data_IF_948183692715
#
_entry.id   IF_948183692715
#
_cell.length_a   1.000
_cell.length_b   1.000
_cell.length_c   1.000
_cell.angle_alpha   90.00
_cell.angle_beta   90.00
_cell.angle_gamma   90.00
#
_symmetry.space_group_name_H-M   'P 1'
#
loop_
_entity.id
_entity.type
_entity.pdbx_description
1 polymer ?
#
# COMPACT_ATOMS: atom_id res chain seq x y z
N UNK A 1 -5.00 -11.23 22.02
CA UNK A 1 -4.89 -10.31 23.14
C UNK A 1 -4.16 -9.14 22.47
N UNK A 2 -4.95 -8.00 22.04
CA UNK A 2 -4.11 -6.93 20.96
C UNK A 2 -3.15 -6.87 21.70
N UNK A 3 -1.57 -6.24 20.68
CA UNK A 3 -0.71 -5.97 21.17
C UNK A 3 -0.88 -4.64 21.75
N UNK A 4 0.14 -4.78 23.16
CA UNK A 4 0.18 -3.16 23.37
C UNK A 4 1.25 -2.03 22.50
N UNK A 5 0.54 -0.86 22.26
CA UNK A 5 0.78 0.00 21.24
C UNK A 5 2.43 0.02 21.50
N UNK A 6 3.59 -0.02 22.64
CA UNK A 6 4.42 0.13 22.70
C UNK A 6 5.15 -1.02 22.26
N UNK A 7 4.67 -2.30 21.94
CA UNK A 7 4.87 -3.55 21.74
C UNK A 7 4.88 -4.04 20.25
N UNK A 8 4.43 -3.17 19.54
CA UNK A 8 4.03 -2.68 17.52
C UNK A 8 4.98 -2.96 16.93
N UNK A 9 5.35 -4.17 16.17
CA UNK A 9 6.57 -4.41 15.24
C UNK A 9 6.94 -3.26 14.40
N UNK A 10 7.89 -2.52 14.36
CA UNK A 10 8.38 -1.51 13.15
C UNK A 10 7.85 -2.49 12.12
N UNK A 11 6.74 -1.58 11.04
CA UNK A 11 6.33 -1.60 9.61
C UNK A 11 6.85 0.01 8.95
N UNK A 12 8.09 -0.94 7.95
CA UNK A 12 8.25 -0.06 6.67
C UNK A 12 7.32 -0.07 5.59
N UNK A 13 6.63 1.37 5.30
CA UNK A 13 5.67 1.61 4.40
C UNK A 13 7.19 2.20 3.37
N UNK A 14 6.78 1.25 2.22
CA UNK A 14 7.72 1.69 0.57
C UNK A 14 6.79 2.21 -0.57
N UNK A 15 7.19 3.67 -0.50
CA UNK A 15 6.80 4.11 -1.67
C UNK A 15 7.19 4.83 -3.04
N UNK A 16 7.25 3.87 -3.55
CA UNK A 16 8.10 4.69 -5.04
C UNK A 16 7.18 5.41 -5.94
N UNK A 17 7.52 6.39 -6.29
CA UNK A 17 7.11 8.00 -6.31
C UNK A 17 7.97 8.30 -7.83
N UNK A 18 6.89 8.31 -8.63
CA UNK A 18 7.37 8.97 -10.21
C UNK A 18 6.56 9.87 -11.20
N UNK A 19 6.49 11.44 -10.90
CA UNK A 19 5.32 11.73 -12.03
C UNK A 19 3.88 11.72 -10.98
N UNK A 20 3.91 11.59 -9.81
CA UNK A 20 2.13 11.35 -9.51
C UNK A 20 1.40 12.70 -8.95
N UNK A 21 1.88 13.75 -9.30
CA UNK A 21 1.39 14.60 -8.67
C UNK A 21 -0.77 14.89 -8.43
N UNK A 22 -0.99 14.07 -9.37
CA UNK A 22 -2.72 13.87 -8.79
C UNK A 22 -2.74 13.18 -7.96
N UNK A 23 -2.51 12.28 -7.50
CA UNK A 23 -2.35 11.01 -6.32
C UNK A 23 -1.94 10.81 -5.11
N UNK A 24 -0.54 11.74 -4.88
CA UNK A 24 0.52 11.12 -4.06
C UNK A 24 0.01 11.74 -3.01
N UNK A 25 -0.97 12.92 -2.89
CA UNK A 25 -1.07 13.54 -1.31
C UNK A 25 -2.19 12.56 -0.69
N UNK A 26 -3.20 12.19 -1.66
CA UNK A 26 -4.26 11.04 -1.30
C UNK A 26 -3.70 10.28 -0.36
N UNK A 27 -2.51 9.00 -1.32
CA UNK A 27 -1.72 8.24 -0.92
C UNK A 27 -1.24 8.53 0.55
N UNK A 28 -0.04 9.32 0.76
CA UNK A 28 0.39 9.70 1.52
C UNK A 28 -0.36 9.87 2.65
N UNK A 29 -1.30 10.75 2.69
CA UNK A 29 -2.38 10.90 4.05
C UNK A 29 -3.06 9.88 4.53
N UNK A 30 -3.34 8.74 3.48
CA UNK A 30 -4.11 7.58 3.31
C UNK A 30 -2.46 6.63 4.41
N UNK A 31 -1.76 6.74 4.51
CA UNK A 31 -0.87 6.12 4.98
C UNK A 31 -0.31 6.91 6.86
N UNK A 32 -0.57 8.01 6.77
CA UNK A 32 -0.68 8.84 7.94
C UNK A 32 -1.37 9.00 8.93
N UNK A 33 -2.90 8.19 8.37
CA UNK A 33 -3.90 7.98 9.37
C UNK A 33 -4.41 6.42 9.08
N UNK A 34 -3.21 5.94 9.16
CA UNK A 34 -3.17 4.35 9.15
C UNK A 34 -3.79 4.63 10.99
N UNK A 35 -4.77 3.20 11.68
CA UNK A 35 -4.61 3.35 13.44
C UNK A 35 -3.86 2.66 13.91
N UNK A 36 -2.88 1.68 13.17
CA UNK A 36 -1.90 1.44 13.72
C UNK A 36 -0.47 2.26 13.23
N UNK A 37 0.12 2.63 14.31
CA UNK A 37 1.25 3.81 14.67
C UNK A 37 2.71 3.91 14.68
N UNK A 38 3.27 2.50 14.94
CA UNK A 38 4.12 2.53 14.52
C UNK A 38 4.78 1.99 13.27
N UNK A 39 4.92 2.86 12.74
CA UNK A 39 5.40 3.37 10.93
C UNK A 39 6.36 3.99 10.69
N UNK A 40 7.59 3.56 10.12
CA UNK A 40 8.45 4.05 9.15
C UNK A 40 8.00 4.46 7.67
N UNK A 41 7.98 5.82 7.26
CA UNK A 41 7.11 5.81 5.70
C UNK A 41 8.29 6.29 4.89
N UNK A 42 8.87 5.23 3.74
CA UNK A 42 10.25 5.43 3.22
C UNK A 42 9.15 5.93 1.84
N UNK A 43 9.24 7.32 1.23
CA UNK A 43 9.12 8.48 0.18
C UNK A 43 10.17 8.21 -0.75
N UNK A 44 10.16 7.89 -1.64
CA UNK A 44 11.34 7.44 -2.88
C UNK A 44 10.90 8.06 -3.80
N UNK A 45 11.45 9.62 -4.37
CA UNK A 45 11.41 9.81 -5.56
C UNK A 45 12.29 9.48 -6.47
N UNK A 46 11.96 9.31 -7.51
CA UNK A 46 12.43 8.45 -8.68
C UNK A 46 12.49 9.54 -9.44
N UNK A 47 13.30 10.67 -9.42
CA UNK A 47 13.44 11.57 -10.57
C UNK A 47 12.13 12.20 -10.89
N UNK A 48 11.09 12.22 -10.60
CA UNK A 48 10.13 13.43 -10.70
C UNK A 48 9.95 14.50 -11.57
N UNK A 49 9.73 14.78 -12.28
CA UNK A 49 9.79 16.10 -12.85
C UNK A 49 8.53 17.38 -12.77
N UNK A 50 7.32 16.90 -12.29
CA UNK A 50 6.26 17.59 -11.50
C UNK A 50 6.36 17.86 -9.74
N UNK A 51 5.45 18.35 -9.76
CA UNK A 51 5.56 18.94 -8.37
C UNK A 51 5.49 17.77 -7.41
N UNK A 52 5.30 16.58 -7.34
CA UNK A 52 5.50 15.22 -6.73
C UNK A 52 7.02 15.24 -5.52
N UNK A 53 7.61 15.66 -6.37
CA UNK A 53 9.27 16.16 -5.18
C UNK A 53 8.29 17.37 -3.83
N UNK A 54 7.98 18.20 -4.62
CA UNK A 54 7.33 19.16 -3.32
C UNK A 54 7.05 18.73 -2.44
N UNK A 55 5.69 18.35 -2.44
CA UNK A 55 4.61 17.64 -1.86
C UNK A 55 5.24 16.45 -1.20
N UNK A 56 5.47 15.71 -1.55
CA UNK A 56 6.41 14.96 -0.24
C UNK A 56 7.55 15.78 0.43
N UNK A 57 8.12 16.46 0.45
CA UNK A 57 9.09 17.18 1.07
C UNK A 57 7.91 18.13 2.10
N UNK A 58 6.82 18.55 1.84
CA UNK A 58 5.95 19.80 2.74
C UNK A 58 5.11 18.06 3.91
N UNK A 59 4.98 17.03 3.50
CA UNK A 59 4.55 15.88 4.55
C UNK A 59 5.83 15.45 5.33
N UNK A 60 7.13 15.51 4.72
CA UNK A 60 8.40 14.96 5.68
C UNK A 60 8.59 16.04 6.72
N UNK A 61 8.21 17.41 6.52
CA UNK A 61 8.29 18.65 7.54
C UNK A 61 7.54 18.45 8.24
N UNK A 62 6.34 17.74 8.39
CA UNK A 62 5.18 17.56 9.55
C UNK A 62 4.97 16.09 10.03
N UNK A 63 5.74 15.03 9.74
CA UNK A 63 5.23 13.55 10.00
C UNK A 63 6.67 13.26 9.97
N UNK A 64 7.60 13.34 11.31
CA UNK A 64 8.84 12.66 11.55
C UNK A 64 8.88 10.97 11.09
N UNK A 65 7.82 10.31 11.05
CA UNK A 65 7.92 8.60 10.75
C UNK A 65 8.31 8.64 8.92
N UNK A 66 7.98 10.20 8.29
CA UNK A 66 8.64 9.80 6.91
C UNK A 66 10.06 10.62 6.60
N UNK A 67 10.39 9.30 6.12
CA UNK A 67 12.01 9.31 5.60
C UNK A 67 12.03 9.76 3.75
N UNK A 68 12.29 10.82 3.17
CA UNK A 68 11.84 11.35 1.93
C UNK A 68 13.53 10.83 1.43
N UNK A 69 13.55 9.70 0.52
CA UNK A 69 14.57 9.65 -0.50
C UNK A 69 14.89 10.73 -1.76
N UNK A 70 15.30 11.04 -2.33
CA UNK A 70 15.56 11.72 -3.54
C UNK A 70 16.82 11.18 -4.26
N UNK A 71 16.13 11.09 -5.64
CA UNK A 71 17.31 10.52 -6.23
C UNK A 71 17.21 10.23 -8.07
N UNK A 72 18.23 10.21 -8.92
CA UNK A 72 17.80 10.45 -10.22
C UNK A 72 17.17 9.20 -10.78
N UNK A 73 16.29 8.88 -11.59
CA UNK A 73 15.12 8.42 -12.42
C UNK A 73 15.87 7.51 -12.70
N UNK A 74 15.52 6.13 -12.00
CA UNK A 74 16.00 4.44 -12.28
C UNK A 74 14.72 3.43 -12.41
N UNK A 75 13.69 4.02 -13.04
CA UNK A 75 12.38 2.92 -12.78
C UNK A 75 12.13 2.40 -10.93
N UNK A 76 11.08 1.78 -11.40
CA UNK A 76 10.16 1.43 -10.12
C UNK A 76 10.62 0.14 -9.24
N UNK A 77 11.37 -0.47 -10.02
CA UNK A 77 11.85 -2.00 -9.56
C UNK A 77 13.33 -1.51 -8.57
N UNK A 78 14.31 -0.96 -9.22
CA UNK A 78 14.96 -0.58 -8.61
C UNK A 78 14.99 0.58 -7.51
N UNK A 79 14.08 1.12 -7.59
CA UNK A 79 13.15 2.83 -6.94
C UNK A 79 12.93 1.72 -5.36
N UNK A 80 12.15 0.56 -5.52
CA UNK A 80 11.26 -0.71 -4.25
C UNK A 80 12.67 -1.22 -3.46
N UNK A 81 14.05 -1.61 -4.72
CA UNK A 81 15.17 -2.22 -3.99
C UNK A 81 16.08 -1.58 -3.17
N UNK A 82 16.34 -0.16 -3.26
CA UNK A 82 16.18 0.90 -2.97
C UNK A 82 15.45 1.26 -1.32
N UNK A 83 14.51 1.14 -1.42
CA UNK A 83 13.60 0.85 -0.48
C UNK A 83 13.50 0.06 0.80
N UNK A 84 13.71 -1.36 0.27
CA UNK A 84 13.98 -2.57 0.45
C UNK A 84 15.60 -2.12 1.94
N UNK A 85 16.47 -1.94 1.42
CA UNK A 85 17.85 -1.81 1.59
C UNK A 85 17.64 -0.39 2.23
N UNK A 86 17.12 0.34 2.57
CA UNK A 86 16.70 1.27 3.17
C UNK A 86 15.73 1.21 4.63
N UNK A 87 14.91 -0.03 4.25
CA UNK A 87 14.03 -0.25 5.72
C UNK A 87 14.49 -0.59 6.87
N UNK A 88 14.08 -0.53 7.80
CA UNK A 88 14.57 -0.98 9.22
C UNK A 88 13.16 -1.75 9.72
N UNK A 89 12.20 -1.84 9.72
CA UNK A 89 10.92 -2.85 9.93
C UNK A 89 10.81 -4.24 9.82
N UNK A 90 10.16 -4.35 11.13
CA UNK A 90 10.07 -6.40 10.97
C UNK A 90 9.31 -6.64 9.38
N UNK A 91 8.13 -5.90 9.55
CA UNK A 91 7.23 -6.32 8.15
C UNK A 91 7.66 -5.22 7.22
N UNK A 92 7.77 -5.32 5.85
CA UNK A 92 7.86 -4.45 4.94
C UNK A 92 6.38 -4.67 3.88
N UNK A 93 6.16 -3.08 3.80
CA UNK A 93 4.61 -3.05 3.28
C UNK A 93 4.83 -2.40 2.13
N UNK A 94 4.02 -2.04 0.59
CA UNK A 94 4.48 -1.77 -0.38
C UNK A 94 2.99 -1.15 -0.67
N UNK A 95 3.43 0.09 -1.28
CA UNK A 95 2.42 1.21 -1.67
C UNK A 95 2.43 1.89 -3.01
N UNK A 96 1.67 1.74 -3.59
CA UNK A 96 1.93 2.71 -5.25
C UNK A 96 1.32 4.24 -4.98
N UNK A 97 2.00 4.91 -5.31
CA UNK A 97 1.80 6.43 -5.51
C UNK A 97 0.09 7.03 -6.15
N UNK A 98 -0.17 5.76 -6.25
CA UNK A 98 -2.02 6.60 -7.04
C UNK A 98 -2.70 5.67 -6.02
N UNK A 99 -1.99 4.69 -5.19
CA UNK A 99 -3.24 3.98 -4.90
C UNK A 99 -4.00 5.20 -3.06
N UNK A 100 -4.51 3.71 -2.55
CA UNK A 100 -4.71 4.36 -1.06
C UNK A 100 -5.25 3.25 -0.42
N UNK A 101 -4.81 3.53 0.65
CA UNK A 101 -5.03 2.36 1.90
C UNK A 101 -6.00 3.04 2.80
N UNK A 102 -6.61 1.47 3.06
CA UNK A 102 -8.11 1.73 4.28
C UNK A 102 -7.38 2.18 5.27
N UNK A 103 -8.05 2.79 6.20
CA UNK A 103 -7.68 2.98 7.61
C UNK A 103 -7.04 2.55 8.74
N UNK A 104 -7.71 1.05 8.80
CA UNK A 104 -7.13 0.05 9.02
C UNK A 104 -6.39 -1.42 8.50
N UNK A 105 -6.14 -0.73 7.49
CA UNK A 105 -5.22 -2.19 6.29
C UNK A 105 -4.25 -2.61 6.93
N UNK A 106 -3.25 -1.47 7.32
CA UNK A 106 -2.04 -2.22 8.23
C UNK A 106 -1.66 -2.41 9.51
N UNK A 107 -3.08 -2.69 10.49
CA UNK A 107 -3.29 -3.06 11.27
C UNK A 107 -3.59 -4.63 11.44
N UNK A 108 -5.24 -4.46 10.35
CA UNK A 108 -5.03 -5.96 9.93
C UNK A 108 -4.19 -7.08 9.46
N UNK A 109 -3.25 -6.52 8.57
CA UNK A 109 -2.43 -6.97 8.21
C UNK A 109 -1.16 -7.91 9.27
N UNK A 110 -0.86 -6.74 9.81
CA UNK A 110 0.23 -6.96 11.00
C UNK A 110 -0.94 -7.93 11.87
N UNK A 111 -1.57 -7.58 12.44
CA UNK A 111 -2.80 -8.76 13.29
C UNK A 111 -2.43 -10.30 12.67
N UNK A 112 -3.07 -10.52 11.48
CA UNK A 112 -2.88 -11.57 10.95
C UNK A 112 -1.46 -12.17 10.94
N UNK A 113 -0.45 -11.51 10.45
CA UNK A 113 1.08 -12.16 10.41
C UNK A 113 1.48 -12.18 11.72
N UNK A 114 1.19 -11.59 12.84
CA UNK A 114 1.56 -12.20 14.19
C UNK A 114 0.78 -13.15 14.75
N UNK A 115 -0.51 -13.08 14.88
CA UNK A 115 -1.55 -14.19 15.34
C UNK A 115 -1.08 -15.58 14.58
N UNK A 116 -0.57 -15.66 13.42
CA UNK A 116 -0.28 -17.26 12.55
C UNK A 116 1.27 -17.20 12.56
N UNK A 117 1.96 -15.84 12.68
CA UNK A 117 3.25 -16.30 12.49
C UNK A 117 3.77 -16.13 11.07
N UNK A 118 2.92 -16.02 10.59
CA UNK A 118 2.99 -16.06 8.57
C UNK A 118 4.51 -15.24 8.33
N UNK A 119 5.14 -15.70 7.40
CA UNK A 119 6.10 -15.15 6.45
C UNK A 119 5.67 -14.06 5.52
N UNK A 120 4.21 -14.15 5.13
CA UNK A 120 3.82 -13.09 4.21
C UNK A 120 1.88 -13.16 4.22
N UNK A 121 1.52 -12.25 4.22
CA UNK A 121 0.04 -11.89 4.67
C UNK A 121 -0.57 -11.06 3.33
N UNK A 122 -1.69 -11.64 2.66
CA UNK A 122 -1.85 -11.08 1.53
C UNK A 122 -3.34 -10.73 1.50
N UNK A 123 -3.55 -9.36 1.30
CA UNK A 123 -5.12 -8.91 1.42
C UNK A 123 -5.94 -9.02 -0.14
N UNK A 124 -7.42 -8.99 0.14
CA UNK A 124 -8.16 -7.97 -1.32
C UNK A 124 -7.96 -6.77 -1.15
N UNK A 125 -7.99 -6.89 -2.85
CA UNK A 125 -7.95 -5.22 -2.64
C UNK A 125 -9.17 -4.41 -3.44
N UNK A 126 -9.10 -3.30 -3.80
CA UNK A 126 -10.42 -2.74 -4.58
C UNK A 126 -10.29 -2.22 -5.37
N UNK A 127 -10.37 -2.13 -6.89
CA UNK A 127 -10.11 -1.50 -7.93
C UNK A 127 -10.95 -0.13 -8.01
N UNK A 128 -10.77 1.02 -8.18
CA UNK A 128 -12.02 2.43 -7.35
C UNK A 128 -11.63 2.41 -9.48
N UNK A 129 -12.51 2.05 -9.71
CA UNK A 129 -13.02 3.43 -11.31
C UNK A 129 -13.71 4.49 -10.87
N UNK A 130 -13.12 5.92 -11.52
CA UNK A 130 -13.55 7.43 -11.20
C UNK A 130 -14.87 7.34 -12.57
N UNK A 131 -15.96 8.02 -11.67
CA UNK A 131 -17.16 8.54 -12.59
C UNK A 131 -16.59 8.72 -13.83
N UNK A 132 -17.08 8.09 -15.44
CA UNK A 132 -16.95 8.98 -16.34
C UNK A 132 -17.40 9.62 -16.67
N UNK A 133 -16.37 10.84 -16.64
CA UNK A 133 -17.05 12.38 -16.84
C UNK A 133 -18.46 12.52 -18.31
N UNK A 134 -19.43 12.89 -17.83
CA UNK A 134 -20.63 12.74 -18.74
C UNK A 134 -19.64 14.41 -19.60
N UNK A 135 -20.15 13.30 -20.96
CA UNK A 135 -20.03 14.50 -21.94
C UNK A 135 -20.57 15.86 -21.65
N UNK A 136 -21.66 15.61 -20.97
CA UNK A 136 -23.14 16.96 -21.30
C UNK A 136 -23.88 16.44 -19.61
N UNK A 137 -24.06 17.69 -19.02
CA UNK A 137 -24.57 17.53 -18.03
C UNK A 137 -26.02 17.85 -17.51
N UNK A 138 -26.32 16.46 -17.15
CA UNK A 138 -27.63 16.22 -16.71
C UNK A 138 -28.03 16.97 -15.80
N UNK A 139 -29.38 17.20 -15.75
CA UNK A 139 -30.09 18.54 -14.90
C UNK A 139 -29.88 17.90 -13.28
N UNK A 140 -29.57 18.38 -12.29
CA UNK A 140 -29.65 17.33 -10.99
C UNK A 140 -30.68 16.70 -10.85
N UNK A 141 -30.94 15.67 -10.44
CA UNK A 141 -31.27 14.79 -9.18
C UNK A 141 -31.13 14.77 -8.12
N UNK A 142 -32.54 14.81 -7.42
CA UNK A 142 -32.31 14.80 -5.95
C UNK A 142 -31.43 13.62 -5.77
N UNK A 143 -30.36 14.53 -4.66
CA UNK A 143 -29.31 13.74 -3.76
C UNK A 143 -30.05 13.31 -3.12
N UNK A 144 -30.46 11.72 -2.64
CA UNK A 144 -30.20 11.12 -1.58
C UNK A 144 -28.79 11.45 -0.58
N UNK A 145 -29.36 11.46 0.39
CA UNK A 145 -27.94 11.51 1.04
C UNK A 145 -27.44 10.66 1.30
N UNK A 146 -26.36 11.01 0.44
CA UNK A 146 -24.88 10.04 0.33
C UNK A 146 -23.74 10.02 1.30
N UNK A 147 -23.28 8.70 2.01
CA UNK A 147 -22.66 8.83 3.01
C UNK A 147 -21.58 9.97 2.91
N UNK A 148 -21.29 10.57 3.89
CA UNK A 148 -19.81 11.41 4.00
C UNK A 148 -18.45 11.08 3.49
N UNK A 149 -18.34 11.72 2.10
CA UNK A 149 -17.20 11.11 1.91
C UNK A 149 -17.28 10.13 0.26
N UNK A 150 -18.53 9.61 0.26
CA UNK A 150 -18.19 8.91 -1.17
C UNK A 150 -19.10 9.48 -2.01
N UNK A 151 -18.67 9.02 -3.09
CA UNK A 151 -19.46 9.78 -4.48
C UNK A 151 -19.79 8.53 -4.61
N UNK A 152 -21.41 8.58 -4.86
CA UNK A 152 -22.13 7.19 -5.47
C UNK A 152 -21.87 6.48 -7.00
N UNK A 153 -21.15 7.67 -7.70
CA UNK A 153 -20.61 7.03 -8.89
C UNK A 153 -19.98 6.60 -9.09
N UNK A 154 -18.55 6.49 -8.30
CA UNK A 154 -17.46 5.69 -8.00
C UNK A 154 -17.91 3.89 -8.02
N UNK A 155 -17.45 3.20 -9.05
CA UNK A 155 -17.78 1.91 -8.99
C UNK A 155 -16.62 1.22 -7.87
N UNK A 156 -16.61 0.71 -6.99
CA UNK A 156 -15.55 -0.43 -6.25
C UNK A 156 -15.87 -1.91 -6.22
N UNK A 157 -15.12 -2.77 -6.66
CA UNK A 157 -14.95 -3.80 -7.17
C UNK A 157 -13.33 -4.70 -6.40
N UNK A 158 -13.88 -5.36 -5.66
CA UNK A 158 -13.06 -5.98 -4.66
C UNK A 158 -12.72 -7.76 -5.30
N UNK A 159 -11.26 -7.39 -5.17
CA UNK A 159 -10.76 -9.27 -5.64
C UNK A 159 -10.04 -9.28 -5.00
N UNK A 160 -9.85 -10.62 -4.96
CA UNK A 160 -9.88 -11.73 -3.59
C UNK A 160 -10.37 -13.08 -4.06
N UNK A 161 -8.91 -14.04 -4.29
CA UNK A 161 -9.16 -15.22 -4.70
C UNK A 161 -8.55 -16.52 -3.85
N UNK A 162 -8.26 -15.61 -2.62
CA UNK A 162 -7.97 -16.81 -1.42
C UNK A 162 -8.79 -16.78 -0.41
N UNK A 163 -8.86 -18.39 0.14
CA UNK A 163 -9.95 -17.72 1.59
C UNK A 163 -9.21 -17.36 2.78
N UNK A 164 -10.15 -16.77 3.83
CA UNK A 164 -9.21 -16.54 5.06
C UNK A 164 -8.62 -17.61 5.76
N UNK A 165 -7.54 -17.30 6.00
CA UNK A 165 -6.95 -18.02 7.03
C UNK A 165 -5.35 -18.07 6.71
N UNK A 166 -4.58 -18.93 7.72
CA UNK A 166 -3.13 -19.36 7.75
C UNK A 166 -3.53 -20.54 6.32
N UNK A 167 -2.60 -20.42 5.59
CA UNK A 167 -1.85 -21.47 4.49
C UNK A 167 -0.59 -21.93 4.80
N UNK A 168 -0.64 -22.97 4.32
CA UNK A 168 1.03 -23.58 3.94
C UNK A 168 1.62 -23.03 2.42
N UNK A 169 2.85 -23.62 2.22
CA UNK A 169 2.39 -23.03 0.51
C UNK A 169 2.14 -23.91 -0.29
N UNK A 170 1.40 -25.49 -0.26
CA UNK A 170 1.16 -26.55 -0.82
C UNK A 170 -0.16 -25.64 -1.26
N UNK A 171 -0.84 -25.43 0.08
CA UNK A 171 -2.30 -24.26 -0.10
C UNK A 171 -2.21 -23.24 -1.12
N UNK A 172 -1.22 -22.35 -0.72
CA UNK A 172 -1.33 -21.07 -1.37
C UNK A 172 -0.45 -21.41 -3.30
N UNK A 173 -0.21 -22.79 -3.31
CA UNK A 173 0.38 -22.97 -5.15
C UNK A 173 -1.00 -23.17 -5.49
N UNK A 174 -1.62 -24.21 -4.79
CA UNK A 174 -2.66 -24.65 -5.30
C UNK A 174 -3.72 -23.50 -5.43
N UNK A 175 -4.05 -22.70 -4.74
CA UNK A 175 -4.89 -21.03 -4.86
C UNK A 175 -4.55 -20.29 -5.96
N UNK A 176 -2.90 -20.30 -5.92
CA UNK A 176 -2.26 -19.35 -7.61
C UNK A 176 -2.74 -20.22 -8.69
N UNK A 177 -2.59 -21.69 -8.73
CA UNK A 177 -2.75 -22.11 -9.88
C UNK A 177 -4.40 -22.56 -10.12
N UNK A 178 -5.00 -21.84 -9.21
CA UNK A 178 -6.86 -21.78 -10.03
C UNK A 178 -6.79 -20.55 -10.86
N UNK A 179 -6.14 -19.21 -10.58
CA UNK A 179 -5.98 -18.05 -11.81
C UNK A 179 -4.99 -17.34 -11.63
N UNK A 180 -3.93 -18.30 -12.31
CA UNK A 180 -2.54 -18.22 -12.14
C UNK A 180 -2.21 -16.49 -13.07
N UNK A 181 -2.73 -15.87 -13.70
CA UNK A 181 -2.98 -14.74 -14.77
C UNK A 181 -3.58 -13.59 -13.77
N UNK A 182 -3.74 -13.73 -12.61
CA UNK A 182 -4.65 -12.77 -11.84
C UNK A 182 -3.84 -11.82 -11.43
N UNK A 183 -4.00 -10.20 -11.69
CA UNK A 183 -3.40 -9.15 -11.10
C UNK A 183 -2.93 -9.58 -9.20
N UNK A 184 -4.00 -10.05 -8.95
CA UNK A 184 -3.92 -10.38 -7.46
C UNK A 184 -2.93 -11.00 -6.79
N UNK A 185 -2.33 -11.76 -7.73
CA UNK A 185 -1.36 -12.50 -7.50
C UNK A 185 0.26 -12.01 -7.89
N UNK A 186 0.20 -10.70 -8.74
CA UNK A 186 1.49 -10.18 -9.26
C UNK A 186 1.49 -8.93 -8.61
N UNK A 187 1.01 -8.42 -7.84
CA UNK A 187 0.94 -7.22 -7.36
C UNK A 187 1.51 -7.75 -5.94
N UNK A 188 2.34 -6.17 -5.49
CA UNK A 188 3.36 -6.40 -4.60
C UNK A 188 2.50 -5.71 -2.98
N UNK A 189 1.69 -4.78 -3.46
CA UNK A 189 1.16 -3.30 -2.43
C UNK A 189 -0.29 -4.41 -1.73
N UNK A 190 -0.28 -5.58 -2.01
CA UNK A 190 -1.59 -5.88 -1.28
C UNK A 190 -1.06 -7.18 -0.59
N UNK A 191 0.18 -7.12 0.13
CA UNK A 191 1.07 -7.77 0.70
C UNK A 191 1.73 -7.25 2.08
N UNK A 192 1.61 -7.67 3.08
CA UNK A 192 2.89 -7.72 4.10
C UNK A 192 3.95 -8.77 3.96
N UNK A 193 4.96 -8.32 4.06
CA UNK A 193 6.44 -9.32 3.97
C UNK A 193 6.94 -9.28 5.49
N UNK A 194 7.59 -10.56 5.90
CA UNK A 194 8.72 -10.46 6.86
C UNK A 194 10.21 -10.02 6.56
N UNK A 195 10.50 -9.36 7.31
CA UNK A 195 11.21 -8.35 6.45
C UNK A 195 13.15 -8.68 6.40
N UNK A 196 13.03 -9.72 7.61
CA UNK A 196 14.10 -10.80 7.94
C UNK A 196 14.10 -11.67 6.42
N UNK A 197 13.03 -12.35 6.30
CA UNK A 197 13.30 -13.35 4.90
C UNK A 197 14.00 -12.72 3.60
N UNK A 198 13.15 -11.35 3.14
CA UNK A 198 13.95 -10.45 2.43
C UNK A 198 15.42 -10.58 2.32
N UNK A 199 15.44 -10.06 3.45
CA UNK A 199 16.89 -9.68 3.94
C UNK A 199 18.29 -11.35 4.14
N UNK A 200 17.87 -12.07 4.38
CA UNK A 200 18.22 -13.32 4.22
C UNK A 200 18.29 -13.65 3.18
N UNK A 201 17.54 -13.45 1.72
CA UNK A 201 17.80 -14.14 0.70
C UNK A 201 18.49 -12.53 -0.55
N UNK A 202 19.55 -12.45 -0.48
CA UNK A 202 20.09 -10.97 -1.44
C UNK A 202 19.66 -11.02 -2.71
N UNK A 203 18.76 -12.56 -3.20
CA UNK A 203 18.88 -12.58 -4.44
C UNK A 203 17.30 -12.51 -5.12
N UNK A 204 16.95 -11.62 -3.76
CA UNK A 204 15.26 -11.51 -4.39
C UNK A 204 15.39 -9.65 -4.67
N UNK A 205 14.69 -9.48 -5.81
CA UNK A 205 14.68 -8.02 -5.84
C UNK A 205 13.18 -8.24 -6.87
N UNK A 206 13.44 -6.93 -6.62
CA UNK A 206 11.56 -6.52 -7.53
C UNK A 206 11.99 -6.43 -9.00
#
# INVERSE_FOLDING_TARGET
MPVRPENQPLVSVIVPIYNAKNHIARCIESIRRQTYRNLEILLLNDGSQDVSLAVCRMFAKVDPRIILIDKANSGVSATRNLGMRRAHGVYFQFVDSDDTLQPYATELLVEKAVASGADMVIAHYNRIEPPKEKEHPRAPRRVEEAEPGFDPFVKVQTFGFLLEGAMTKAQFAYGLMQEPASFYYGVMWNKLYRADLIRTHPDVEC
#
